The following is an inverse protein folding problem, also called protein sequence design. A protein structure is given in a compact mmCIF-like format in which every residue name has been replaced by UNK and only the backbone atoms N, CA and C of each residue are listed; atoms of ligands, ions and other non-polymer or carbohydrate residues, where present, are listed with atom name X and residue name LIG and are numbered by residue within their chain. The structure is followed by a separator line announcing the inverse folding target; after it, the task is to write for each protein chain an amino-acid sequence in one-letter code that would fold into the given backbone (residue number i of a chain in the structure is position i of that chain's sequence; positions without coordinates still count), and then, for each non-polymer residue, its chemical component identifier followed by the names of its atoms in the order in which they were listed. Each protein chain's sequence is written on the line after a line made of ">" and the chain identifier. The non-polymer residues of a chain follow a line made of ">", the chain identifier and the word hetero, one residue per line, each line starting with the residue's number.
data_IF_698981339712
#
_entry.id   IF_698981339712
#
_cell.length_a   1.000
_cell.length_b   1.000
_cell.length_c   1.000
_cell.angle_alpha   90.00
_cell.angle_beta   90.00
_cell.angle_gamma   90.00
#
_symmetry.space_group_name_H-M   'P 1'
#
loop_
_entity.id
_entity.type
_entity.pdbx_description
1 polymer ?
#
# COMPACT_ATOMS: atom_id res chain seq x y z
N UNK A 1 -16.44 38.68 -38.91
CA UNK A 1 -15.67 38.66 -37.62
C UNK A 1 -14.60 38.11 -38.09
N UNK A 2 -13.18 38.57 -38.24
CA UNK A 2 -11.83 38.18 -38.38
C UNK A 2 -11.61 38.22 -39.71
N UNK A 3 -12.16 39.56 -40.83
CA UNK A 3 -12.36 39.70 -42.26
C UNK A 3 -12.41 41.22 -42.29
N UNK A 4 -12.41 41.81 -43.65
CA UNK A 4 -12.15 42.73 -44.01
C UNK A 4 -13.14 43.66 -43.87
N UNK A 5 -14.60 42.98 -43.95
CA UNK A 5 -15.75 43.28 -43.50
C UNK A 5 -15.71 44.09 -42.41
N UNK A 6 -15.00 43.87 -41.13
CA UNK A 6 -14.86 44.57 -40.15
C UNK A 6 -14.48 45.97 -40.10
N UNK A 7 -13.81 46.29 -41.14
CA UNK A 7 -12.77 47.89 -41.39
C UNK A 7 -13.78 48.50 -40.95
N UNK A 8 -15.25 48.55 -41.72
CA UNK A 8 -16.30 49.43 -41.64
C UNK A 8 -16.69 50.49 -40.08
N UNK A 9 -16.70 49.40 -39.59
CA UNK A 9 -17.15 49.28 -37.70
C UNK A 9 -15.93 49.75 -36.89
N UNK A 10 -14.60 49.54 -37.57
CA UNK A 10 -13.93 49.79 -36.44
C UNK A 10 -13.25 51.05 -35.71
N UNK A 11 -13.82 51.89 -36.39
CA UNK A 11 -13.78 53.13 -35.56
C UNK A 11 -14.38 53.87 -34.49
N UNK A 12 -15.95 53.48 -34.66
CA UNK A 12 -17.29 53.37 -33.98
C UNK A 12 -16.83 52.19 -32.65
N UNK A 13 -16.21 51.01 -32.26
CA UNK A 13 -15.70 49.79 -31.86
C UNK A 13 -14.79 50.41 -31.26
N UNK A 14 -13.57 50.97 -31.43
CA UNK A 14 -12.79 51.63 -31.15
C UNK A 14 -13.21 52.67 -29.85
N UNK A 15 -14.21 53.80 -30.28
CA UNK A 15 -14.59 54.85 -29.43
C UNK A 15 -15.18 54.06 -28.26
N UNK A 16 -16.00 53.10 -28.59
CA UNK A 16 -16.56 52.80 -27.21
C UNK A 16 -16.00 51.64 -26.34
N UNK A 17 -14.80 50.85 -27.03
CA UNK A 17 -13.76 50.18 -26.15
C UNK A 17 -12.99 51.35 -25.24
N UNK A 18 -12.56 52.27 -25.61
CA UNK A 18 -11.91 53.87 -25.19
C UNK A 18 -12.75 54.09 -23.68
N UNK A 19 -13.67 54.00 -23.74
CA UNK A 19 -14.62 54.25 -22.65
C UNK A 19 -14.87 53.15 -21.45
N UNK A 20 -14.49 52.35 -21.56
CA UNK A 20 -14.13 51.15 -20.54
C UNK A 20 -13.10 51.26 -19.75
N UNK A 21 -13.05 50.30 -18.87
CA UNK A 21 -11.91 50.07 -17.57
C UNK A 21 -11.30 49.09 -17.82
N UNK A 22 -10.32 48.83 -18.08
CA UNK A 22 -9.66 47.60 -17.80
C UNK A 22 -9.09 47.31 -16.85
N UNK A 23 -8.71 46.03 -16.14
CA UNK A 23 -7.73 45.77 -15.26
C UNK A 23 -6.86 44.45 -15.89
N UNK A 24 -5.62 44.52 -14.97
CA UNK A 24 -4.72 43.45 -15.89
C UNK A 24 -5.27 42.23 -15.33
N UNK A 25 -5.14 41.35 -16.28
CA UNK A 25 -5.27 39.34 -16.01
C UNK A 25 -4.96 39.32 -14.61
N UNK A 26 -5.17 39.01 -13.88
CA UNK A 26 -4.76 37.87 -12.17
C UNK A 26 -4.43 36.64 -13.08
N UNK A 27 -5.36 36.16 -13.63
CA UNK A 27 -4.49 34.92 -14.87
C UNK A 27 -3.53 34.96 -15.79
N UNK A 28 -2.78 34.59 -16.39
CA UNK A 28 -1.98 34.18 -17.74
C UNK A 28 -2.85 34.03 -18.61
N UNK A 29 -2.73 35.16 -19.71
CA UNK A 29 -3.86 35.52 -20.73
C UNK A 29 -3.02 34.84 -22.16
N UNK A 30 -3.30 33.61 -22.92
CA UNK A 30 -2.23 33.56 -24.25
C UNK A 30 -3.61 34.27 -25.33
N UNK A 31 -2.74 35.18 -26.10
CA UNK A 31 -3.76 35.99 -26.89
C UNK A 31 -3.99 35.11 -27.81
N UNK A 32 -5.36 35.49 -28.24
CA UNK A 32 -5.69 35.01 -29.52
C UNK A 32 -5.60 35.65 -30.69
N UNK A 33 -4.67 36.69 -30.71
CA UNK A 33 -4.25 37.64 -31.61
C UNK A 33 -2.56 36.96 -32.07
N UNK A 34 -1.95 37.01 -31.03
CA UNK A 34 -0.76 36.94 -31.31
C UNK A 34 -0.37 34.94 -31.31
N UNK A 35 -1.02 34.20 -30.53
CA UNK A 35 -1.06 32.69 -30.12
C UNK A 35 -0.21 32.55 -29.16
N UNK A 36 0.81 33.62 -27.82
CA UNK A 36 1.41 33.27 -27.20
C UNK A 36 0.98 34.42 -25.86
N UNK A 37 1.57 34.14 -24.82
CA UNK A 37 1.37 34.50 -23.87
C UNK A 37 1.62 36.14 -23.80
N UNK A 38 0.64 36.80 -23.38
CA UNK A 38 0.49 38.22 -23.31
C UNK A 38 1.39 39.03 -22.80
N UNK A 39 2.05 39.79 -22.78
CA UNK A 39 2.61 40.79 -21.84
C UNK A 39 2.05 41.45 -21.49
N UNK A 40 2.30 42.08 -19.57
CA UNK A 40 1.44 43.06 -18.98
C UNK A 40 1.07 44.71 -19.93
N UNK A 41 0.02 44.68 -19.64
CA UNK A 41 -0.99 45.69 -19.95
C UNK A 41 -1.70 45.53 -21.40
N UNK A 42 -1.40 44.31 -22.38
CA UNK A 42 -1.79 44.21 -23.62
C UNK A 42 -3.32 43.95 -23.57
N UNK A 43 -3.99 43.67 -22.57
CA UNK A 43 -5.34 43.48 -22.45
C UNK A 43 -5.99 44.49 -21.91
N UNK A 44 -5.82 45.55 -21.31
CA UNK A 44 -5.50 46.59 -20.96
C UNK A 44 -5.79 47.69 -21.76
N UNK A 45 -5.74 47.51 -22.92
CA UNK A 45 -5.38 48.74 -24.02
C UNK A 45 -7.11 48.32 -25.08
N UNK A 46 -7.79 49.57 -25.73
CA UNK A 46 -8.64 48.86 -26.13
C UNK A 46 -8.16 48.88 -27.83
N UNK A 47 -7.04 48.52 -28.17
CA UNK A 47 -6.49 48.81 -29.24
C UNK A 47 -6.30 47.12 -29.38
N UNK A 48 -6.42 46.44 -28.38
CA UNK A 48 -5.88 44.98 -28.64
C UNK A 48 -7.45 44.55 -28.76
N UNK A 49 -8.99 44.63 -28.42
CA UNK A 49 -9.77 44.14 -28.71
C UNK A 49 -10.11 44.92 -30.13
N UNK A 50 -9.89 46.18 -30.68
CA UNK A 50 -10.47 46.64 -32.27
C UNK A 50 -9.33 46.08 -32.54
N UNK A 51 -8.18 44.92 -32.37
CA UNK A 51 -7.30 44.27 -33.63
C UNK A 51 -8.14 42.84 -33.22
N UNK A 52 -8.39 42.24 -32.26
CA UNK A 52 -8.93 41.15 -32.07
C UNK A 52 -10.15 41.04 -32.99
N UNK A 53 -11.05 41.75 -33.02
CA UNK A 53 -12.23 41.71 -33.82
C UNK A 53 -12.18 41.15 -35.27
N UNK A 54 -10.85 41.81 -36.02
CA UNK A 54 -10.30 42.26 -37.26
C UNK A 54 -9.32 40.95 -37.54
N UNK A 55 -8.58 40.71 -36.48
CA UNK A 55 -7.51 40.04 -36.90
C UNK A 55 -7.68 38.67 -36.84
N UNK A 56 -7.00 37.50 -37.30
CA UNK A 56 -7.46 35.87 -37.62
C UNK A 56 -7.10 35.42 -35.95
N UNK A 57 -7.83 34.23 -35.54
CA UNK A 57 -7.67 33.62 -34.24
C UNK A 57 -6.94 32.71 -34.43
N UNK A 58 -5.96 33.02 -33.90
CA UNK A 58 -4.73 31.93 -33.64
C UNK A 58 -5.03 31.13 -32.59
N UNK A 59 -5.78 30.11 -32.63
CA UNK A 59 -6.73 29.03 -31.60
C UNK A 59 -5.75 28.40 -31.72
N UNK A 60 -5.15 27.42 -32.09
CA UNK A 60 -4.34 26.41 -32.36
C UNK A 60 -3.16 26.59 -31.35
N UNK A 61 -2.96 27.74 -32.19
CA UNK A 61 -0.82 28.09 -32.12
C UNK A 61 -0.83 28.35 -30.37
N UNK A 62 -2.39 29.03 -29.46
CA UNK A 62 -2.41 28.87 -28.17
C UNK A 62 -2.67 27.88 -27.23
N UNK A 63 -3.25 27.21 -27.89
CA UNK A 63 -3.03 25.68 -27.19
C UNK A 63 -2.46 25.25 -27.14
N UNK A 64 -1.28 24.95 -28.59
CA UNK A 64 0.15 24.36 -28.18
C UNK A 64 0.41 25.19 -27.39
N UNK A 65 0.99 26.59 -26.92
CA UNK A 65 1.45 27.29 -26.55
C UNK A 65 1.55 26.97 -25.11
N UNK A 66 -0.44 26.50 -24.56
CA UNK A 66 -0.34 25.78 -23.11
C UNK A 66 0.50 24.78 -23.09
N UNK A 67 -0.06 24.13 -24.15
CA UNK A 67 0.84 22.68 -23.53
C UNK A 67 2.04 22.60 -23.68
N UNK A 68 3.20 23.41 -24.42
CA UNK A 68 4.52 24.00 -24.23
C UNK A 68 4.90 24.21 -22.64
N UNK A 69 3.81 24.70 -22.02
CA UNK A 69 4.24 25.28 -20.87
C UNK A 69 3.78 24.43 -19.88
N UNK A 70 3.53 23.15 -20.24
CA UNK A 70 2.74 21.68 -19.51
C UNK A 70 1.54 21.79 -18.98
N UNK A 71 0.55 22.45 -19.77
CA UNK A 71 -0.83 22.22 -19.39
C UNK A 71 -1.73 20.97 -19.89
N UNK A 72 -1.88 20.46 -19.30
CA UNK A 72 -2.13 19.07 -19.49
C UNK A 72 -3.83 18.65 -19.17
N UNK A 73 -4.68 19.92 -18.92
CA UNK A 73 -6.10 19.71 -18.38
C UNK A 73 -6.43 20.74 -19.30
N UNK A 74 -7.81 20.74 -20.11
CA UNK A 74 -8.33 22.01 -20.85
C UNK A 74 -9.83 21.81 -20.13
N UNK A 75 -10.41 22.85 -20.03
CA UNK A 75 -11.92 23.33 -19.98
C UNK A 75 -12.60 24.23 -21.02
N UNK A 76 -13.46 23.79 -21.53
CA UNK A 76 -14.09 24.58 -22.89
C UNK A 76 -15.24 25.41 -21.94
N UNK A 77 -15.43 26.66 -21.66
CA UNK A 77 -16.08 27.34 -21.34
C UNK A 77 -17.26 28.01 -22.29
N UNK A 78 -18.70 27.08 -21.80
CA UNK A 78 -19.45 27.56 -23.61
C UNK A 78 -20.30 26.89 -23.48
N UNK A 79 -21.36 26.77 -24.30
CA UNK A 79 -22.56 26.28 -24.08
C UNK A 79 -22.46 24.95 -24.94
N UNK A 80 -21.54 24.57 -25.54
CA UNK A 80 -21.07 22.88 -26.23
C UNK A 80 -19.88 23.20 -26.20
N UNK A 81 -19.50 21.68 -26.58
CA UNK A 81 -18.05 21.13 -26.56
C UNK A 81 -16.95 21.21 -28.03
N UNK A 82 -17.57 22.16 -28.74
CA UNK A 82 -16.79 22.04 -30.42
C UNK A 82 -15.68 22.92 -30.31
N UNK A 83 -14.83 23.80 -29.50
CA UNK A 83 -13.87 24.10 -28.85
C UNK A 83 -12.58 22.71 -28.67
N UNK A 84 -13.26 22.02 -27.50
CA UNK A 84 -12.58 20.76 -27.42
C UNK A 84 -12.55 20.20 -28.06
N UNK A 85 -13.28 19.45 -29.55
CA UNK A 85 -12.79 18.60 -30.63
C UNK A 85 -11.34 19.54 -31.50
N UNK A 86 -11.51 20.99 -30.96
CA UNK A 86 -10.16 21.55 -31.84
C UNK A 86 -9.15 21.64 -31.28
N UNK A 87 -9.28 21.71 -29.95
CA UNK A 87 -8.14 21.48 -29.61
C UNK A 87 -7.41 20.43 -29.16
N UNK A 88 -8.16 19.33 -28.87
CA UNK A 88 -7.66 17.86 -28.94
C UNK A 88 -6.86 17.54 -30.04
N UNK A 89 -7.28 17.69 -31.11
CA UNK A 89 -7.03 17.94 -32.68
C UNK A 89 -5.35 19.24 -32.85
N UNK A 90 -5.39 19.95 -31.97
CA UNK A 90 -4.34 20.77 -32.05
C UNK A 90 -3.12 20.19 -31.32
N UNK A 91 -3.38 19.51 -30.20
CA UNK A 91 -2.59 18.76 -28.98
C UNK A 91 -1.60 17.66 -29.49
N UNK A 92 -0.88 17.06 -29.28
CA UNK A 92 -0.23 15.38 -29.08
C UNK A 92 -1.17 14.75 -27.97
N UNK A 93 -1.41 13.42 -28.84
CA UNK A 93 -2.12 12.41 -28.38
C UNK A 93 -0.96 11.65 -27.40
N UNK A 94 -0.83 12.42 -25.93
CA UNK A 94 -0.34 12.22 -25.08
C UNK A 94 -1.06 12.99 -23.58
N UNK A 95 -1.64 11.86 -23.18
CA UNK A 95 -2.32 12.01 -21.96
C UNK A 95 -3.15 13.56 -21.17
N UNK A 96 -3.53 14.58 -22.21
CA UNK A 96 -4.16 15.17 -22.39
C UNK A 96 -5.50 15.63 -21.89
N UNK A 97 -6.16 15.52 -21.21
CA UNK A 97 -7.78 16.05 -20.69
C UNK A 97 -8.42 17.45 -21.51
N UNK A 98 -9.27 17.00 -22.46
CA UNK A 98 -10.16 18.54 -22.59
C UNK A 98 -11.59 18.11 -22.62
N UNK A 99 -12.17 18.50 -21.73
CA UNK A 99 -13.23 18.88 -21.20
C UNK A 99 -14.06 19.93 -21.34
N UNK A 100 -15.57 19.57 -22.10
CA UNK A 100 -16.41 20.76 -22.14
C UNK A 100 -16.86 20.94 -21.25
N UNK A 101 -17.21 22.39 -20.47
CA UNK A 101 -17.78 22.45 -19.46
C UNK A 101 -19.90 22.58 -19.38
N UNK A 102 -20.32 22.64 -20.90
CA UNK A 102 -21.55 22.80 -21.44
C UNK A 102 -21.71 21.57 -22.72
N UNK A 103 -22.81 20.84 -22.86
CA UNK A 103 -23.12 20.33 -23.66
C UNK A 103 -24.76 20.66 -24.14
N UNK A 104 -24.86 20.81 -25.64
CA UNK A 104 -26.14 21.14 -25.68
C UNK A 104 -26.87 19.78 -25.41
N UNK A 105 -28.15 20.19 -25.13
CA UNK A 105 -29.62 19.44 -25.10
C UNK A 105 -29.02 18.25 -23.76
N UNK A 106 -28.40 18.98 -23.00
CA UNK A 106 -28.19 18.17 -21.47
C UNK A 106 -28.68 19.53 -20.43
N UNK A 107 -28.71 18.64 -19.40
CA UNK A 107 -28.88 19.44 -18.12
C UNK A 107 -27.50 20.15 -17.65
N UNK A 108 -27.42 21.37 -17.28
CA UNK A 108 -26.56 22.62 -17.47
C UNK A 108 -25.60 21.90 -15.39
N UNK A 109 -26.46 21.96 -14.73
CA UNK A 109 -25.74 21.39 -13.44
C UNK A 109 -25.55 19.72 -13.76
N UNK A 110 -25.54 18.97 -14.12
CA UNK A 110 -25.12 18.03 -14.12
C UNK A 110 -24.20 17.86 -15.38
N UNK A 111 -24.16 18.65 -16.75
CA UNK A 111 -23.01 18.89 -17.07
C UNK A 111 -21.79 19.32 -16.86
N UNK A 112 -21.56 20.78 -15.72
CA UNK A 112 -20.87 21.30 -15.32
C UNK A 112 -20.35 20.46 -14.18
N UNK A 113 -20.70 19.89 -13.20
CA UNK A 113 -20.52 18.87 -12.55
C UNK A 113 -19.78 17.81 -12.51
N UNK A 114 -20.16 16.97 -14.29
CA UNK A 114 -19.67 15.54 -14.64
C UNK A 114 -18.35 16.26 -15.00
N UNK A 115 -18.54 17.78 -15.91
CA UNK A 115 -17.13 18.22 -16.37
C UNK A 115 -16.12 18.81 -15.55
N UNK A 116 -15.85 18.65 -14.31
CA UNK A 116 -15.49 18.98 -13.24
C UNK A 116 -14.81 17.83 -12.41
N UNK A 117 -15.90 16.85 -12.18
CA UNK A 117 -15.24 15.80 -11.94
C UNK A 117 -14.48 14.75 -12.97
N UNK A 118 -14.55 15.06 -14.36
CA UNK A 118 -13.51 14.04 -15.19
C UNK A 118 -12.13 14.87 -14.61
N UNK A 119 -12.24 16.57 -14.84
CA UNK A 119 -10.72 17.40 -14.77
C UNK A 119 -10.65 16.80 -12.95
N UNK A 120 -11.08 16.31 -12.15
CA UNK A 120 -10.82 15.71 -11.07
C UNK A 120 -10.03 14.30 -10.98
N UNK A 121 -10.67 13.42 -11.78
CA UNK A 121 -10.28 12.26 -11.92
C UNK A 121 -8.94 12.24 -13.43
N UNK A 122 -8.74 13.33 -13.94
CA UNK A 122 -7.34 13.66 -14.28
C UNK A 122 -6.39 14.44 -13.63
N UNK A 123 -6.80 14.25 -12.57
CA UNK A 123 -5.43 14.99 -11.29
C UNK A 123 -5.71 16.27 -11.14
N UNK A 124 -6.48 17.09 -11.57
CA UNK A 124 -7.21 18.55 -11.71
C UNK A 124 -7.56 18.31 -9.83
N UNK A 125 -6.47 19.14 -8.69
CA UNK A 125 -7.25 20.07 -7.91
C UNK A 125 -8.35 20.61 -7.96
N UNK A 126 -9.64 19.81 -7.01
CA UNK A 126 -10.88 20.14 -6.89
C UNK A 126 -11.49 20.86 -5.36
N UNK A 127 -11.41 21.94 -5.74
CA UNK A 127 -12.39 21.97 -4.27
C UNK A 127 -14.08 21.87 -4.15
N UNK A 128 -14.07 20.50 -3.63
CA UNK A 128 -15.56 20.32 -3.54
C UNK A 128 -16.78 21.03 -2.93
N UNK A 129 -15.85 21.46 -1.76
CA UNK A 129 -16.94 22.04 -0.37
C UNK A 129 -17.50 23.65 -1.01
N UNK A 130 -16.41 24.24 -2.68
CA UNK A 130 -17.17 25.87 -2.66
C UNK A 130 -18.36 25.48 -3.13
N UNK A 131 -18.61 24.37 -3.86
CA UNK A 131 -20.29 24.66 -4.51
C UNK A 131 -20.92 24.06 -3.63
N UNK A 132 -20.91 23.63 -2.36
CA UNK A 132 -21.87 22.98 -1.21
C UNK A 132 -21.82 24.35 -0.13
N UNK A 133 -20.90 25.10 -0.52
CA UNK A 133 -20.82 26.36 0.91
C UNK A 133 -21.96 26.76 0.85
N UNK A 134 -22.70 27.43 1.86
CA UNK A 134 -24.02 27.83 2.15
C UNK A 134 -25.34 27.29 2.82
N UNK A 135 -25.10 25.73 1.32
CA UNK A 135 -26.01 25.28 1.23
C UNK A 135 -26.80 23.96 2.74
N UNK A 136 -25.81 24.48 3.97
CA UNK A 136 -26.32 23.84 4.92
C UNK A 136 -25.88 22.34 5.21
N UNK A 137 -25.07 21.69 3.85
CA UNK A 137 -25.64 20.19 3.21
C UNK A 137 -24.48 19.74 4.55
N UNK A 138 -24.20 18.28 5.04
CA UNK A 138 -23.47 17.74 5.82
C UNK A 138 -23.20 16.59 5.41
N UNK A 139 -21.71 16.25 5.26
CA UNK A 139 -20.83 15.47 4.98
C UNK A 139 -21.57 14.33 5.67
N UNK A 140 -21.48 12.79 5.16
CA UNK A 140 -22.17 11.79 5.50
C UNK A 140 -21.13 10.89 5.40
N UNK A 141 -20.52 9.79 6.28
CA UNK A 141 -19.71 8.68 5.72
C UNK A 141 -20.22 7.81 4.77
N UNK A 142 -19.44 7.89 4.05
CA UNK A 142 -19.60 6.48 3.05
C UNK A 142 -19.22 5.40 2.81
N UNK A 143 -19.42 4.17 3.00
CA UNK A 143 -18.75 3.05 3.02
C UNK A 143 -17.41 2.81 2.87
N UNK A 144 -16.35 2.73 3.51
CA UNK A 144 -15.23 2.60 2.99
C UNK A 144 -14.77 1.63 1.56
N UNK A 145 -12.82 2.06 1.53
CA UNK A 145 -12.83 1.51 0.04
C UNK A 145 -12.54 -0.37 0.16
N UNK A 146 -13.52 -0.18 -0.84
CA UNK A 146 -13.71 -2.06 -1.05
C UNK A 146 -12.83 -3.06 -1.40
N UNK A 147 -11.39 -2.98 0.15
CA UNK A 147 -10.69 -4.15 -0.23
C UNK A 147 -11.03 -5.55 -1.36
N UNK A 148 -9.82 -5.86 -1.92
CA UNK A 148 -10.09 -6.67 -2.28
C UNK A 148 -9.30 -7.83 -1.09
N UNK A 149 -10.31 -8.56 -0.64
CA UNK A 149 -9.93 -9.53 0.49
C UNK A 149 -9.24 -10.70 -0.20
N UNK A 150 -7.90 -11.01 -0.02
CA UNK A 150 -7.08 -12.29 -0.20
C UNK A 150 -6.71 -12.84 1.08
N UNK A 151 -6.35 -14.31 1.32
CA UNK A 151 -6.38 -14.66 2.73
C UNK A 151 -5.11 -15.37 2.36
N UNK A 152 -3.88 -14.23 3.19
CA UNK A 152 -2.65 -14.35 3.75
C UNK A 152 -2.03 -15.57 4.64
N UNK A 153 -3.25 -15.87 5.46
CA UNK A 153 -3.13 -16.99 6.88
C UNK A 153 -1.82 -18.30 6.14
N UNK A 154 -1.03 -18.36 6.82
CA UNK A 154 -0.22 -19.56 6.80
C UNK A 154 -1.27 -20.89 6.82
N UNK A 155 -1.08 -21.94 6.14
CA UNK A 155 -2.02 -23.17 6.04
C UNK A 155 -1.04 -24.23 7.17
N UNK A 156 -1.30 -24.71 8.67
CA UNK A 156 -0.93 -25.14 9.32
C UNK A 156 -0.58 -26.73 8.76
N UNK A 157 0.58 -27.04 8.95
CA UNK A 157 0.61 -28.77 8.37
C UNK A 157 -0.29 -29.44 9.27
N UNK A 158 -0.49 -30.83 8.66
CA UNK A 158 -1.42 -31.79 9.34
C UNK A 158 -0.40 -31.73 10.55
N UNK A 159 -1.47 -32.06 11.79
CA UNK A 159 -0.84 -32.33 13.70
C UNK A 159 -0.43 -33.88 13.26
N UNK A 160 1.04 -34.18 13.92
CA UNK A 160 1.66 -35.10 14.27
C UNK A 160 0.11 -35.74 14.90
N UNK A 161 0.60 -37.35 15.08
CA UNK A 161 -0.15 -38.26 15.47
C UNK A 161 -0.81 -37.66 16.87
N UNK A 162 -2.33 -38.36 17.36
CA UNK A 162 -2.44 -38.19 18.74
C UNK A 162 -2.37 -38.94 19.82
N UNK A 163 -0.73 -38.34 20.48
CA UNK A 163 -0.09 -38.87 21.66
C UNK A 163 -0.86 -39.68 22.75
N UNK A 164 -2.26 -39.27 22.74
CA UNK A 164 -3.07 -40.03 24.09
C UNK A 164 -3.26 -41.55 23.72
N UNK A 165 -3.39 -42.25 22.69
CA UNK A 165 -3.27 -43.30 22.19
C UNK A 165 -2.20 -44.34 22.94
N UNK A 166 -1.14 -43.83 23.02
CA UNK A 166 0.32 -44.15 23.47
C UNK A 166 0.19 -44.10 25.18
N UNK A 167 -0.50 -43.13 25.67
CA UNK A 167 -0.63 -43.15 27.00
C UNK A 167 0.04 -41.71 27.61
N UNK A 168 0.26 -40.68 26.51
CA UNK A 168 1.46 -39.80 26.60
C UNK A 168 0.20 -38.39 26.73
N UNK A 169 0.87 -37.27 27.35
CA UNK A 169 0.13 -36.41 27.54
C UNK A 169 0.06 -35.31 25.81
N UNK A 170 -0.58 -34.90 24.84
CA UNK A 170 -0.52 -33.61 24.19
C UNK A 170 0.72 -32.76 24.75
N UNK A 171 1.39 -32.62 23.96
CA UNK A 171 2.42 -30.90 23.92
C UNK A 171 1.85 -29.98 23.50
N UNK A 172 1.14 -30.16 22.92
CA UNK A 172 0.03 -28.74 22.36
C UNK A 172 0.95 -27.91 21.58
N UNK A 173 1.77 -28.78 20.83
CA UNK A 173 3.04 -27.43 19.84
C UNK A 173 3.62 -28.27 18.99
N UNK A 174 3.92 -27.26 17.71
CA UNK A 174 4.18 -27.84 16.24
C UNK A 174 5.38 -28.55 15.99
N UNK A 175 6.07 -28.50 17.09
CA UNK A 175 7.57 -29.02 17.15
C UNK A 175 7.68 -30.46 18.00
N UNK A 176 6.97 -30.57 19.20
CA UNK A 176 6.57 -31.23 20.42
C UNK A 176 5.29 -31.47 20.21
N UNK A 177 5.32 -33.48 20.31
CA UNK A 177 4.29 -34.10 19.75
C UNK A 177 3.82 -34.74 21.34
N UNK A 178 4.51 -34.92 21.99
CA UNK A 178 4.11 -35.00 23.46
C UNK A 178 4.76 -34.94 24.76
N UNK A 179 3.98 -35.22 25.96
CA UNK A 179 4.94 -34.74 27.08
C UNK A 179 4.09 -35.98 27.89
N UNK A 180 5.24 -36.19 29.20
CA UNK A 180 5.21 -37.66 29.71
C UNK A 180 5.88 -37.08 31.21
N UNK A 181 5.22 -37.18 32.43
CA UNK A 181 5.80 -36.95 33.81
C UNK A 181 6.70 -38.53 33.71
N UNK A 182 8.34 -38.73 34.27
CA UNK A 182 8.55 -39.82 34.70
C UNK A 182 8.64 -40.34 36.24
N UNK A 183 7.88 -41.58 35.97
CA UNK A 183 7.17 -42.04 37.22
C UNK A 183 8.51 -42.48 38.35
N UNK A 184 8.01 -42.10 39.41
CA UNK A 184 9.34 -42.07 40.90
C UNK A 184 9.71 -41.17 40.77
N UNK A 185 9.79 -40.21 39.97
CA UNK A 185 10.21 -38.65 40.35
C UNK A 185 8.91 -37.40 39.97
N UNK A 186 9.91 -35.74 40.16
CA UNK A 186 8.87 -34.61 39.78
C UNK A 186 9.57 -34.23 38.19
N UNK A 187 10.36 -35.18 37.40
CA UNK A 187 10.88 -34.30 36.07
C UNK A 187 9.81 -35.07 35.10
N UNK A 188 10.03 -34.43 34.00
CA UNK A 188 8.79 -33.96 33.11
C UNK A 188 9.96 -34.38 31.17
N UNK A 189 9.47 -35.04 30.95
CA UNK A 189 9.99 -35.49 29.35
C UNK A 189 8.81 -34.65 27.98
N UNK A 190 9.15 -33.95 27.46
CA UNK A 190 8.96 -33.14 26.11
C UNK A 190 9.37 -34.13 25.27
N UNK A 191 8.85 -34.44 23.86
CA UNK A 191 9.22 -34.79 22.74
C UNK A 191 9.01 -34.78 21.78
N UNK A 192 9.80 -34.84 20.81
CA UNK A 192 9.29 -34.30 19.26
C UNK A 192 9.95 -34.83 18.07
N UNK A 193 9.51 -34.15 16.39
CA UNK A 193 10.61 -34.80 15.41
C UNK A 193 10.33 -33.48 14.72
N UNK A 194 11.68 -32.98 14.43
CA UNK A 194 12.24 -31.72 13.38
C UNK A 194 12.68 -31.92 12.26
N UNK A 195 11.73 -31.82 11.13
CA UNK A 195 12.12 -31.96 9.77
C UNK A 195 11.89 -30.99 9.17
N UNK A 196 12.63 -30.94 7.91
CA UNK A 196 12.21 -29.53 6.93
C UNK A 196 11.06 -29.90 6.43
N UNK A 197 10.42 -31.39 6.24
CA UNK A 197 9.74 -31.79 5.32
C UNK A 197 8.38 -31.38 5.92
N UNK A 198 8.16 -31.33 7.19
CA UNK A 198 6.95 -31.07 8.17
C UNK A 198 6.84 -29.88 8.43
N UNK A 199 8.58 -29.15 8.36
CA UNK A 199 8.22 -27.91 8.88
C UNK A 199 9.12 -27.15 7.75
N UNK A 200 8.47 -26.45 6.61
CA UNK A 200 9.32 -26.43 5.61
C UNK A 200 10.24 -24.78 6.05
N UNK A 201 9.78 -24.03 6.62
CA UNK A 201 10.38 -22.59 7.32
C UNK A 201 11.76 -22.57 8.05
N UNK A 202 11.69 -24.08 8.72
CA UNK A 202 13.27 -24.73 9.25
C UNK A 202 13.98 -24.81 8.13
N UNK A 203 14.25 -24.85 6.80
CA UNK A 203 14.91 -24.84 5.67
C UNK A 203 14.78 -23.31 4.76
N UNK A 204 14.79 -22.51 5.69
CA UNK A 204 15.29 -20.99 5.65
C UNK A 204 16.47 -20.61 6.44
N UNK A 205 16.69 -20.97 7.50
CA UNK A 205 17.55 -20.79 8.47
C UNK A 205 19.26 -21.91 7.76
N UNK A 206 19.85 -21.10 6.97
CA UNK A 206 20.71 -21.71 6.44
C UNK A 206 21.82 -21.18 7.08
N UNK A 207 23.15 -21.77 7.33
CA UNK A 207 24.31 -21.36 7.26
C UNK A 207 25.39 -21.94 6.51
N UNK A 208 26.43 -21.80 6.03
CA UNK A 208 27.45 -22.17 5.32
C UNK A 208 26.44 -23.60 4.53
N UNK A 209 25.65 -23.84 3.74
CA UNK A 209 24.65 -24.64 3.27
C UNK A 209 24.43 -25.58 4.05
N UNK A 210 24.17 -25.79 5.47
CA UNK A 210 23.83 -26.71 6.32
C UNK A 210 22.60 -25.84 7.07
N UNK A 211 21.91 -26.80 7.36
CA UNK A 211 20.28 -26.40 7.92
C UNK A 211 20.10 -26.58 9.05
N UNK A 212 20.53 -24.71 10.35
CA UNK A 212 20.82 -24.71 11.59
C UNK A 212 19.50 -24.93 12.37
N UNK A 213 19.02 -25.53 13.47
CA UNK A 213 17.95 -24.98 14.27
C UNK A 213 18.26 -23.32 14.68
N UNK A 214 17.12 -22.49 14.81
CA UNK A 214 17.47 -21.32 15.29
C UNK A 214 17.58 -21.31 16.71
N UNK A 215 18.16 -20.50 17.34
CA UNK A 215 18.72 -20.71 18.71
C UNK A 215 17.32 -19.68 18.90
N UNK A 216 16.60 -18.98 18.50
CA UNK A 216 14.99 -18.88 18.94
C UNK A 216 14.24 -20.31 19.02
N UNK A 217 14.69 -20.90 18.34
CA UNK A 217 14.11 -22.24 18.38
C UNK A 217 13.74 -22.84 20.17
N UNK A 218 14.87 -22.90 20.36
CA UNK A 218 15.47 -23.66 21.41
C UNK A 218 14.94 -22.75 22.97
N UNK A 219 14.37 -21.31 22.36
CA UNK A 219 13.55 -20.33 23.17
C UNK A 219 12.29 -21.00 23.46
N UNK A 220 11.69 -20.71 22.08
CA UNK A 220 10.05 -21.60 22.02
C UNK A 220 9.95 -23.06 22.69
N UNK A 221 10.80 -23.81 22.15
CA UNK A 221 10.71 -24.99 23.52
C UNK A 221 10.72 -24.90 24.94
N UNK A 222 11.92 -24.16 25.04
CA UNK A 222 11.87 -23.50 26.87
C UNK A 222 10.86 -22.70 27.56
N UNK A 223 10.11 -22.48 26.31
CA UNK A 223 9.14 -21.50 26.76
C UNK A 223 7.66 -22.23 27.03
N UNK A 224 7.56 -23.25 25.56
CA UNK A 224 6.59 -24.68 25.99
C UNK A 224 6.85 -25.78 27.12
N UNK A 225 8.50 -25.75 27.30
CA UNK A 225 8.65 -26.63 28.49
C UNK A 225 8.03 -25.79 29.83
N UNK A 226 8.35 -24.89 29.98
CA UNK A 226 7.58 -23.73 31.03
C UNK A 226 6.39 -24.35 31.21
N UNK A 227 5.79 -23.94 30.30
CA UNK A 227 3.96 -24.34 30.62
C UNK A 227 3.34 -25.61 30.75
N UNK A 228 4.06 -26.52 30.19
CA UNK A 228 3.76 -27.66 30.82
C UNK A 228 4.77 -27.95 31.98
N UNK A 229 5.03 -27.27 32.61
CA UNK A 229 5.65 -27.28 33.79
C UNK A 229 4.99 -26.24 35.17
N UNK A 230 3.93 -25.34 34.61
CA UNK A 230 3.29 -24.33 35.11
C UNK A 230 4.22 -23.52 35.82
N UNK A 231 5.57 -23.44 35.06
CA UNK A 231 6.34 -22.13 35.53
C UNK A 231 6.02 -21.00 33.89
N UNK A 232 6.49 -20.08 34.64
CA UNK A 232 5.79 -18.54 33.87
C UNK A 232 7.48 -17.72 33.33
N UNK A 233 8.63 -18.31 33.02
CA UNK A 233 9.56 -17.88 32.57
C UNK A 233 10.57 -18.44 32.68
N UNK A 234 11.48 -18.34 31.81
CA UNK A 234 12.77 -18.75 31.09
C UNK A 234 13.59 -18.06 31.96
N UNK A 235 14.20 -18.66 33.19
CA UNK A 235 15.63 -17.93 33.84
C UNK A 235 16.88 -17.24 32.86
N UNK A 236 17.21 -18.62 32.52
CA UNK A 236 18.37 -18.77 31.53
C UNK A 236 18.39 -19.69 30.25
N UNK A 237 19.07 -19.57 29.16
CA UNK A 237 19.14 -20.39 28.63
C UNK A 237 20.51 -20.38 27.90
N UNK A 238 20.93 -21.34 27.42
CA UNK A 238 22.78 -21.51 26.83
C UNK A 238 22.42 -22.32 25.77
N UNK A 239 22.97 -22.35 24.78
CA UNK A 239 23.00 -23.40 23.89
C UNK A 239 24.45 -23.49 23.52
N UNK A 240 24.92 -24.81 23.95
CA UNK A 240 26.23 -25.25 23.98
C UNK A 240 26.85 -25.69 22.48
N UNK A 241 25.86 -26.43 22.00
CA UNK A 241 26.18 -27.07 20.91
C UNK A 241 25.01 -26.58 19.70
N UNK A 242 25.27 -26.15 18.21
CA UNK A 242 24.25 -26.21 17.41
C UNK A 242 23.44 -27.51 17.52
N UNK A 243 22.55 -27.34 16.89
CA UNK A 243 21.54 -28.42 15.97
C UNK A 243 21.64 -28.52 14.92
N UNK A 244 22.10 -28.76 13.64
CA UNK A 244 22.42 -29.53 12.11
C UNK A 244 20.73 -30.21 11.71
N UNK A 245 20.17 -29.55 11.13
CA UNK A 245 18.71 -30.66 10.65
C UNK A 245 19.02 -31.03 9.45
N UNK A 246 19.17 -32.76 9.09
CA UNK A 246 19.53 -32.91 7.79
C UNK A 246 18.14 -32.55 6.86
N UNK A 247 18.64 -32.30 5.80
CA UNK A 247 18.50 -32.16 4.27
C UNK A 247 16.54 -32.83 4.52
N UNK A 248 17.21 -34.11 4.71
CA UNK A 248 15.76 -35.37 4.40
C UNK A 248 15.71 -35.98 5.41
N UNK A 249 14.79 -36.87 6.10
CA UNK A 249 14.65 -37.16 7.15
C UNK A 249 14.32 -36.30 8.18
N UNK A 250 14.34 -36.28 9.95
CA UNK A 250 13.93 -36.18 10.85
C UNK A 250 14.85 -36.28 12.15
N UNK A 251 15.18 -35.56 12.95
CA UNK A 251 15.45 -35.61 14.44
C UNK A 251 14.44 -36.10 14.96
N UNK A 252 15.29 -36.82 16.42
CA UNK A 252 14.14 -36.63 17.59
C UNK A 252 14.90 -35.24 18.51
N UNK A 253 13.74 -34.76 19.66
CA UNK A 253 14.19 -33.84 19.76
C UNK A 253 13.57 -34.24 21.01
N UNK A 254 13.95 -34.30 22.32
CA UNK A 254 13.83 -34.69 23.81
C UNK A 254 13.97 -33.29 24.65
N UNK A 255 13.19 -33.02 25.45
CA UNK A 255 13.64 -31.85 26.34
C UNK A 255 12.88 -32.35 27.85
N UNK A 256 14.20 -32.72 28.59
CA UNK A 256 13.85 -33.03 30.11
C UNK A 256 14.04 -31.68 31.49
N UNK A 257 13.03 -31.93 31.65
CA UNK A 257 12.70 -30.75 32.86
C UNK A 257 13.00 -31.03 34.28
N UNK A 258 13.76 -31.42 35.15
CA UNK A 258 14.42 -31.22 36.43
C UNK A 258 12.92 -31.26 37.33
N UNK A 259 13.48 -31.76 38.55
CA UNK A 259 12.33 -31.48 40.16
C UNK A 259 12.77 -30.08 39.97
N UNK A 260 11.73 -29.23 40.88
CA UNK A 260 11.52 -28.35 41.30
C UNK A 260 12.84 -27.82 42.70
N UNK A 261 13.69 -27.29 42.41
CA UNK A 261 14.31 -27.08 43.51
C UNK A 261 13.56 -26.11 44.58
N UNK A 262 14.16 -25.61 45.74
CA UNK A 262 13.34 -24.76 46.88
C UNK A 262 12.59 -23.64 46.56
N UNK A 263 13.03 -23.09 45.69
CA UNK A 263 12.86 -21.80 44.86
C UNK A 263 11.39 -22.09 43.80
N UNK A 264 11.16 -23.06 43.40
CA UNK A 264 10.11 -23.56 42.66
C UNK A 264 11.18 -23.55 41.12
N UNK A 265 12.21 -23.49 40.96
CA UNK A 265 13.51 -23.70 39.53
C UNK A 265 13.32 -24.88 39.09
N UNK A 266 13.33 -25.12 37.87
CA UNK A 266 13.57 -26.34 37.19
C UNK A 266 14.36 -26.12 36.02
N UNK A 267 15.84 -27.47 36.06
CA UNK A 267 16.55 -27.48 35.20
C UNK A 267 15.80 -27.90 33.67
N UNK A 268 16.31 -27.13 32.64
CA UNK A 268 15.86 -27.87 31.37
C UNK A 268 17.21 -28.19 30.48
N UNK A 269 17.35 -29.28 30.29
CA UNK A 269 18.37 -29.82 28.85
C UNK A 269 17.72 -30.52 27.96
N UNK A 270 17.89 -30.15 26.73
CA UNK A 270 17.52 -29.93 25.49
C UNK A 270 18.71 -31.33 24.37
N UNK A 271 17.58 -32.46 23.82
CA UNK A 271 18.67 -33.25 23.45
C UNK A 271 18.21 -34.02 22.15
N UNK A 272 19.23 -34.10 20.99
CA UNK A 272 18.77 -34.75 19.93
C UNK A 272 19.36 -35.87 19.80
N UNK A 273 18.20 -36.47 18.46
CA UNK A 273 19.34 -38.15 17.76
C UNK A 273 18.52 -38.15 16.84
N UNK A 274 19.35 -38.96 15.67
CA UNK A 274 18.51 -39.18 14.48
C UNK A 274 17.18 -39.85 14.58
N UNK A 275 16.57 -39.51 13.87
CA UNK A 275 14.94 -39.91 14.08
C UNK A 275 14.87 -42.07 13.49
N UNK A 276 15.82 -42.07 13.08
CA UNK A 276 15.67 -43.58 12.37
C UNK A 276 16.34 -44.47 13.05
N UNK A 277 17.21 -43.79 13.65
CA UNK A 277 17.92 -44.65 14.75
C UNK A 277 17.97 -44.78 16.17
N UNK A 278 17.35 -46.09 16.28
CA UNK A 278 16.52 -46.10 18.11
C UNK A 278 18.34 -45.63 19.05
N UNK A 279 18.98 -46.74 18.53
CA UNK A 279 20.19 -47.37 19.68
C UNK A 279 21.42 -45.60 19.26
N UNK A 280 20.85 -44.97 18.42
CA UNK A 280 21.72 -43.22 18.49
C UNK A 280 21.91 -42.74 19.76
N UNK A 281 22.96 -42.25 19.75
CA UNK A 281 23.31 -41.35 21.64
C UNK A 281 22.75 -40.15 21.42
N UNK A 282 22.22 -40.05 22.62
CA UNK A 282 21.70 -38.52 22.41
C UNK A 282 22.71 -37.34 22.44
N UNK A 283 22.27 -36.52 21.59
CA UNK A 283 23.66 -35.11 21.95
C UNK A 283 22.95 -33.90 22.26
N UNK A 284 23.30 -33.87 23.63
CA UNK A 284 23.15 -32.10 24.29
C UNK A 284 23.39 -31.05 23.29
N UNK A 285 22.22 -30.48 23.11
CA UNK A 285 22.46 -28.91 22.89
C UNK A 285 22.20 -27.68 23.52
N UNK A 286 21.60 -27.45 24.39
CA UNK A 286 21.08 -26.65 25.48
C UNK A 286 20.57 -27.15 26.74
N UNK A 287 20.81 -26.20 27.42
CA UNK A 287 20.60 -26.24 29.27
C UNK A 287 19.69 -24.98 29.47
N UNK A 288 19.62 -24.87 30.19
CA UNK A 288 18.64 -23.69 30.71
C UNK A 288 18.02 -23.92 31.93
N UNK A 289 17.12 -22.77 32.66
CA UNK A 289 16.20 -22.68 33.69
C UNK A 289 15.21 -21.98 33.98
N UNK A 290 13.78 -22.37 34.43
CA UNK A 290 13.01 -21.70 34.29
C UNK A 290 12.18 -21.61 35.84
N UNK A 291 11.16 -20.79 36.21
CA UNK A 291 10.76 -20.82 37.23
C UNK A 291 9.41 -19.99 37.32
N UNK A 292 8.93 -19.87 38.63
CA UNK A 292 6.86 -19.59 38.60
C UNK A 292 7.37 -17.96 39.43
#
# INVERSE_FOLDING_TARGET
>A
FHSSLMDPMLEDFRAVAETLSYHEPRIPVVSNVTGEVASAGTHTHPDYWVRHVREAVRFADGVRALADRGVTAFLEIGPDGVLSALAAASLPDTGTVVVPALRKDRDETVSVLSGVARLYVAGVDVDWSAPLSGAGARIADVPTYAFQHERYWPKAAPAALDATGLGLASADHPLLGAAMSVAGSDELLLTGSLSAATHPWLADHVVGGMIFFPGTGFLELAVRAADQADCDRVEELMIAAPLVLPATGAVQVQISVGAADEEGSRELRFFTRPGEDFDAEWTQHATGRIGS
#
